data_IF_839466739524
#
_entry.id   IF_839466739524
#
_cell.length_a   1.000
_cell.length_b   1.000
_cell.length_c   1.000
_cell.angle_alpha   90.00
_cell.angle_beta   90.00
_cell.angle_gamma   90.00
#
_symmetry.space_group_name_H-M   'P 1'
#
loop_
_entity.id
_entity.type
_entity.pdbx_description
1 polymer ?
#
# COMPACT_ATOMS: atom_id res chain seq x y z
N UNK A 1 8.42 -12.03 -3.44
CA UNK A 1 6.83 -12.79 -3.52
C UNK A 1 6.71 -14.12 -4.35
N UNK A 2 6.50 -15.41 -3.44
CA UNK A 2 5.66 -16.21 -4.52
C UNK A 2 4.67 -16.17 -6.14
N UNK A 3 5.07 -17.11 -6.70
CA UNK A 3 4.22 -16.91 -7.44
C UNK A 3 2.54 -16.99 -7.50
N UNK A 4 2.33 -18.42 -6.55
CA UNK A 4 0.90 -18.36 -6.46
C UNK A 4 0.12 -17.04 -5.47
N UNK A 5 0.69 -16.20 -5.31
CA UNK A 5 0.09 -15.08 -4.78
C UNK A 5 0.17 -14.11 -5.49
N UNK A 6 0.48 -13.91 -6.55
CA UNK A 6 -0.02 -12.89 -7.56
C UNK A 6 -1.24 -13.54 -8.13
N UNK A 7 -1.28 -14.90 -8.57
CA UNK A 7 -2.13 -16.11 -9.43
C UNK A 7 -3.42 -15.63 -8.63
N UNK A 8 -3.41 -15.89 -7.33
CA UNK A 8 -4.63 -15.54 -6.27
C UNK A 8 -4.79 -14.22 -6.00
N UNK A 9 -4.12 -12.99 -5.96
CA UNK A 9 -4.53 -11.37 -6.28
C UNK A 9 -4.88 -11.24 -7.46
N UNK A 10 -4.69 -11.67 -8.89
CA UNK A 10 -5.43 -11.78 -9.94
C UNK A 10 -6.74 -12.33 -9.87
N UNK A 11 -6.91 -13.60 -9.07
CA UNK A 11 -8.39 -14.31 -9.25
C UNK A 11 -9.43 -13.23 -8.53
N UNK A 12 -8.80 -12.81 -7.09
CA UNK A 12 -9.82 -12.32 -6.15
C UNK A 12 -9.62 -10.71 -5.96
N UNK A 13 -8.55 -9.89 -6.12
CA UNK A 13 -8.63 -8.62 -6.07
C UNK A 13 -9.91 -7.49 -6.69
N UNK A 14 -11.00 -8.48 -7.19
CA UNK A 14 -11.87 -7.54 -7.69
C UNK A 14 -13.25 -7.87 -6.51
N UNK A 15 -12.76 -9.17 -5.97
CA UNK A 15 -14.34 -9.71 -5.52
C UNK A 15 -13.92 -9.70 -4.22
N UNK A 16 -12.68 -9.95 -3.45
CA UNK A 16 -12.70 -9.82 -2.32
C UNK A 16 -12.52 -8.79 -1.04
N UNK A 17 -13.24 -8.95 -0.31
CA UNK A 17 -13.31 -7.51 0.99
C UNK A 17 -12.03 -6.47 0.82
N UNK A 18 -11.20 -7.62 1.03
CA UNK A 18 -10.14 -6.36 1.80
C UNK A 18 -9.41 -5.50 0.45
N UNK A 19 -9.45 -5.83 -0.41
CA UNK A 19 -8.54 -4.96 -1.91
C UNK A 19 -9.92 -4.03 -1.94
N UNK A 20 -11.62 -4.36 -2.36
CA UNK A 20 -12.04 -3.30 -2.08
C UNK A 20 -12.42 -2.15 -1.38
N UNK A 21 -12.88 -2.40 -0.17
CA UNK A 21 -12.75 -1.92 1.09
C UNK A 21 -11.47 -0.80 1.11
N UNK A 22 -10.02 -1.32 0.96
CA UNK A 22 -8.93 -0.58 1.03
C UNK A 22 -9.06 0.35 -0.12
N UNK A 23 -9.36 0.13 -1.16
CA UNK A 23 -9.26 0.87 -2.30
C UNK A 23 -10.05 1.91 -1.98
N UNK A 24 -11.35 2.03 -1.63
CA UNK A 24 -12.46 3.12 -1.21
C UNK A 24 -11.71 4.02 -0.06
N UNK A 25 -10.76 3.19 0.78
CA UNK A 25 -10.66 4.05 2.17
C UNK A 25 -9.72 5.13 1.91
N UNK A 26 -8.13 4.37 0.37
CA UNK A 26 -7.40 5.49 -0.21
C UNK A 26 -7.92 6.27 -0.74
N UNK A 27 -8.35 5.84 -1.85
CA UNK A 27 -9.67 7.26 -2.18
C UNK A 27 -9.73 7.98 -1.55
N UNK A 28 -10.57 8.07 -0.36
CA UNK A 28 -11.25 8.87 0.35
C UNK A 28 -10.16 9.35 1.37
N UNK A 29 -8.74 8.92 1.17
CA UNK A 29 -8.20 9.78 2.31
C UNK A 29 -7.00 10.59 1.15
N UNK A 30 -6.79 10.14 0.18
CA UNK A 30 -6.33 10.78 -1.11
C UNK A 30 -6.85 12.43 -1.40
N UNK A 31 -8.42 12.61 -1.76
CA UNK A 31 -9.56 12.92 -2.05
C UNK A 31 -9.39 13.93 -1.16
N UNK A 32 -8.95 13.60 0.36
CA UNK A 32 -8.94 14.63 1.85
C UNK A 32 -7.64 15.13 1.52
N UNK A 33 -6.71 14.51 1.79
CA UNK A 33 -5.43 14.99 1.91
C UNK A 33 -4.36 15.08 1.02
N UNK A 34 -4.72 14.50 0.02
CA UNK A 34 -3.60 14.20 -1.20
C UNK A 34 -3.22 15.84 -1.67
N UNK A 35 -4.54 16.88 -1.98
CA UNK A 35 -4.07 18.02 -2.46
C UNK A 35 -3.68 17.81 -3.72
N UNK A 36 -4.12 16.83 -4.62
CA UNK A 36 -3.23 16.63 -6.15
C UNK A 36 -3.97 17.79 -7.03
N UNK A 37 -3.49 18.41 -7.83
CA UNK A 37 -3.96 18.83 -9.40
C UNK A 37 -4.59 18.14 -10.17
N UNK A 38 -5.73 18.52 -11.07
CA UNK A 38 -6.62 18.12 -11.43
C UNK A 38 -5.78 16.96 -12.82
N UNK A 39 -4.76 17.45 -13.44
CA UNK A 39 -3.82 16.84 -13.83
C UNK A 39 -2.61 15.94 -13.68
N UNK A 40 -2.63 15.52 -12.24
CA UNK A 40 -1.70 14.73 -12.03
C UNK A 40 -1.22 13.57 -12.40
N UNK A 41 0.53 13.69 -12.09
CA UNK A 41 1.06 12.85 -13.16
C UNK A 41 1.42 11.71 -11.79
N UNK A 42 1.30 10.52 -11.85
CA UNK A 42 1.01 9.29 -10.98
C UNK A 42 2.03 8.18 -11.05
N UNK A 43 2.64 7.89 -10.27
CA UNK A 43 3.54 6.71 -10.40
C UNK A 43 3.13 5.61 -9.22
N UNK A 44 2.76 4.41 -9.37
CA UNK A 44 2.49 3.60 -8.96
C UNK A 44 3.65 2.02 -8.92
N UNK A 45 4.60 2.14 -7.83
CA UNK A 45 5.63 1.41 -7.84
C UNK A 45 5.04 -0.02 -7.07
N UNK A 46 5.33 -1.01 -7.64
CA UNK A 46 4.82 -2.60 -7.05
C UNK A 46 3.78 -2.21 -7.08
N UNK A 47 2.74 -2.24 -8.68
CA UNK A 47 1.42 -2.69 -9.02
C UNK A 47 1.12 -3.53 -8.86
N UNK A 48 1.71 -4.74 -8.96
CA UNK A 48 1.59 -6.26 -9.06
C UNK A 48 0.50 -6.53 -10.24
N UNK A 49 -0.20 -7.09 -10.03
CA UNK A 49 -1.68 -7.19 -10.73
C UNK A 49 -2.28 -5.61 -11.78
N UNK A 50 -1.62 -4.81 -10.76
CA UNK A 50 -2.56 -3.80 -11.00
C UNK A 50 -4.11 -2.94 -10.65
N UNK A 51 -4.64 -4.02 -9.51
CA UNK A 51 -5.61 -3.70 -8.79
C UNK A 51 -5.92 -2.22 -8.39
N UNK A 52 -5.07 -1.18 -8.07
CA UNK A 52 -4.74 0.11 -7.77
C UNK A 52 -5.19 0.92 -8.83
N UNK A 53 -5.00 0.64 -10.08
CA UNK A 53 -4.52 1.38 -11.08
C UNK A 53 -5.98 2.05 -11.58
N UNK A 54 -6.90 1.39 -11.50
CA UNK A 54 -8.09 2.19 -11.49
C UNK A 54 -8.59 3.26 -11.26
N UNK A 55 -8.17 2.70 -9.32
CA UNK A 55 -8.51 4.19 -8.53
C UNK A 55 -7.54 4.95 -8.23
N UNK A 56 -6.49 5.19 -8.77
CA UNK A 56 -5.28 6.47 -9.17
C UNK A 56 -5.54 7.07 -10.34
N UNK A 57 -6.56 6.26 -11.39
CA UNK A 57 -6.68 6.81 -12.15
C UNK A 57 -7.40 7.66 -12.37
N UNK A 58 -8.72 7.93 -10.97
CA UNK A 58 -9.30 8.52 -11.10
C UNK A 58 -8.91 10.12 -10.26
N UNK A 59 -7.64 10.05 -9.95
CA UNK A 59 -6.64 11.24 -9.39
C UNK A 59 -5.69 11.86 -10.33
N UNK A 60 -5.57 11.42 -11.83
CA UNK A 60 -4.51 11.77 -12.97
C UNK A 60 -4.19 10.64 -13.47
N UNK A 61 -2.89 10.96 -14.64
CA UNK A 61 -2.57 10.01 -15.53
C UNK A 61 -1.67 9.07 -14.63
N UNK A 62 -1.40 7.87 -14.82
CA UNK A 62 -0.60 6.78 -14.03
C UNK A 62 -0.23 6.12 -15.09
N UNK A 63 1.25 6.40 -14.45
CA UNK A 63 2.60 5.15 -14.98
C UNK A 63 2.33 3.99 -13.93
N UNK A 64 3.06 3.07 -14.17
CA UNK A 64 3.09 1.95 -12.93
C UNK A 64 4.92 1.31 -13.21
N UNK A 65 5.36 0.43 -11.81
CA UNK A 65 6.46 -0.85 -11.95
C UNK A 65 5.94 -1.67 -11.74
N UNK A 66 6.67 -2.62 -12.11
CA UNK A 66 6.35 -4.24 -11.42
C UNK A 66 7.79 -4.65 -12.08
N UNK A 67 7.97 -5.51 -11.17
CA UNK A 67 9.26 -6.53 -11.38
C UNK A 67 8.99 -7.87 -12.06
N UNK A 68 7.95 -8.18 -11.50
CA UNK A 68 7.32 -9.62 -11.95
C UNK A 68 7.10 -9.48 -13.10
N UNK A 69 7.29 -10.48 -14.35
CA UNK A 69 7.43 -10.16 -15.83
C UNK A 69 6.03 -10.65 -15.81
N UNK A 70 5.07 -11.53 -15.30
CA UNK A 70 3.70 -12.29 -15.04
C UNK A 70 2.84 -11.08 -14.96
N UNK A 71 2.69 -10.58 -13.43
CA UNK A 71 1.92 -9.72 -12.83
C UNK A 71 2.29 -8.32 -13.24
N UNK A 72 3.52 -8.45 -13.92
CA UNK A 72 3.56 -6.77 -15.34
C UNK A 72 3.04 -6.72 -16.23
N UNK A 73 2.66 -7.97 -17.21
CA UNK A 73 1.99 -8.31 -18.20
C UNK A 73 0.30 -8.41 -17.79
N UNK A 74 -0.76 -8.67 -16.83
CA UNK A 74 -1.52 -8.55 -16.45
C UNK A 74 -2.14 -6.83 -16.39
N UNK A 75 -1.07 -6.18 -15.31
CA UNK A 75 -0.93 -5.10 -14.90
C UNK A 75 -1.07 -4.18 -16.08
N UNK A 76 -0.12 -4.37 -16.97
CA UNK A 76 -0.32 -3.93 -18.53
C UNK A 76 -1.27 -3.62 -19.11
N UNK A 77 -1.86 -5.09 -19.17
CA UNK A 77 -3.89 -5.21 -19.50
C UNK A 77 -4.27 -4.14 -19.34
N UNK A 78 -4.36 -4.12 -17.59
CA UNK A 78 -5.64 -3.08 -17.42
C UNK A 78 -5.39 -2.33 -17.34
N UNK A 79 -3.82 -1.65 -17.53
CA UNK A 79 -3.33 -0.11 -17.96
C UNK A 79 -3.80 0.68 -18.77
N UNK A 80 -3.71 -0.66 -19.68
CA UNK A 80 -4.07 -0.20 -21.20
C UNK A 80 -2.50 0.24 -21.82
N UNK A 81 -1.24 0.33 -21.16
CA UNK A 81 0.06 1.13 -21.48
C UNK A 81 1.00 0.06 -21.02
N UNK A 82 2.19 0.10 -21.58
CA UNK A 82 3.08 -0.35 -20.65
C UNK A 82 3.74 -0.01 -19.14
N UNK A 83 3.59 -1.54 -18.37
CA UNK A 83 4.47 -1.44 -17.03
C UNK A 83 5.83 -1.46 -16.91
N UNK A 84 6.50 -0.08 -16.77
CA UNK A 84 8.15 -0.60 -16.05
C UNK A 84 8.86 -1.75 -15.25
N UNK A 85 9.85 -2.66 -15.64
CA UNK A 85 10.52 -3.11 -14.82
C UNK A 85 11.76 -2.22 -14.04
N UNK A 86 11.83 -1.55 -13.24
CA UNK A 86 12.47 -0.62 -12.63
C UNK A 86 12.47 -0.74 -11.09
N UNK A 87 13.57 -2.23 -10.43
CA UNK A 87 13.73 -1.91 -9.13
C UNK A 87 13.84 -1.00 -8.29
N UNK A 88 13.43 -1.09 -6.74
CA UNK A 88 13.90 0.20 -5.94
C UNK A 88 15.49 -0.80 -5.17
N UNK A 89 16.03 -0.28 -4.94
CA UNK A 89 16.24 1.43 -5.32
C UNK A 89 16.46 2.22 -6.57
N UNK A 90 16.85 1.36 -7.05
CA UNK A 90 17.36 1.75 -7.94
C UNK A 90 16.63 2.93 -8.94
N UNK A 91 15.63 2.64 -9.63
CA UNK A 91 14.13 3.30 -10.20
C UNK A 91 15.46 3.51 -12.01
N UNK A 92 15.84 2.65 -12.42
CA UNK A 92 16.48 3.07 -13.62
C UNK A 92 15.30 3.32 -14.66
N UNK A 93 15.16 4.32 -15.84
CA UNK A 93 14.53 5.07 -16.28
C UNK A 93 13.44 5.79 -16.00
N UNK A 94 13.24 5.50 -14.56
CA UNK A 94 12.59 6.59 -14.11
C UNK A 94 13.05 7.90 -13.82
N UNK A 95 12.02 8.62 -14.40
CA UNK A 95 12.25 10.24 -14.50
C UNK A 95 12.30 11.05 -13.07
N UNK A 96 13.10 12.02 -12.92
CA UNK A 96 13.21 12.49 -11.48
C UNK A 96 12.62 13.76 -11.47
N UNK A 97 11.75 14.24 -10.52
CA UNK A 97 11.02 15.82 -10.45
C UNK A 97 9.72 15.49 -10.87
N UNK A 98 9.03 14.55 -11.38
CA UNK A 98 8.16 14.35 -12.56
C UNK A 98 6.98 14.49 -11.60
N UNK A 99 6.66 13.69 -10.96
CA UNK A 99 5.12 13.15 -10.36
C UNK A 99 4.67 13.85 -9.36
N UNK A 100 3.55 14.37 -9.66
CA UNK A 100 2.59 14.69 -8.10
C UNK A 100 2.17 13.67 -6.98
N UNK A 101 2.07 12.43 -7.47
CA UNK A 101 2.26 11.49 -6.45
C UNK A 101 2.63 10.20 -6.47
N UNK A 102 3.48 9.96 -5.99
CA UNK A 102 3.65 8.29 -5.79
C UNK A 102 2.96 7.11 -5.15
N UNK A 103 2.27 6.42 -5.43
CA UNK A 103 1.77 5.14 -4.75
C UNK A 103 2.55 4.15 -4.26
N UNK A 104 2.75 3.50 -3.11
CA UNK A 104 3.64 2.14 -2.98
C UNK A 104 3.07 1.94 -1.85
N UNK A 105 2.07 0.62 -2.09
CA UNK A 105 1.09 -0.14 -1.43
C UNK A 105 1.37 -1.06 -1.15
N UNK A 106 2.07 -1.59 0.46
CA UNK A 106 2.72 -2.77 1.09
C UNK A 106 3.98 -3.31 -0.36
N UNK A 107 4.77 -2.32 -0.19
CA UNK A 107 6.12 -2.46 -1.09
C UNK A 107 7.42 -2.53 0.04
N UNK A 108 7.29 -1.16 0.51
CA UNK A 108 8.84 -0.93 1.26
C UNK A 108 8.99 -2.24 2.49
N UNK A 109 8.16 -2.84 3.13
CA UNK A 109 8.13 -4.29 3.76
C UNK A 109 8.84 -5.03 3.04
N UNK A 110 9.08 -4.89 2.23
CA UNK A 110 10.04 -5.92 0.84
C UNK A 110 11.27 -5.73 0.59
N UNK A 111 11.67 -4.30 0.93
CA UNK A 111 12.67 -3.56 0.46
C UNK A 111 13.88 -3.95 1.55
N UNK A 112 14.85 -4.06 1.42
CA UNK A 112 16.05 -4.64 2.53
C UNK A 112 16.64 -2.82 3.32
N UNK A 113 16.72 -2.25 2.33
CA UNK A 113 17.12 -0.83 2.38
C UNK A 113 16.04 0.03 2.33
N UNK A 114 15.06 0.07 2.96
CA UNK A 114 13.77 0.72 2.77
C UNK A 114 14.02 2.41 3.19
N UNK A 115 15.01 2.92 3.46
CA UNK A 115 15.58 4.74 3.70
C UNK A 115 16.01 5.14 2.48
N UNK A 116 16.60 3.72 1.51
CA UNK A 116 17.40 4.26 0.60
C UNK A 116 16.09 3.91 -0.78
N UNK A 117 15.29 3.41 -0.59
CA UNK A 117 14.39 2.87 -1.29
C UNK A 117 13.02 4.29 -1.38
N UNK A 118 12.91 4.77 -0.12
CA UNK A 118 12.12 6.17 0.31
C UNK A 118 13.04 7.41 -0.16
N UNK A 119 14.05 7.67 -0.37
CA UNK A 119 15.08 8.55 -0.99
C UNK A 119 15.03 8.41 -2.00
N UNK A 120 14.80 7.58 -2.60
CA UNK A 120 14.84 7.55 -4.27
C UNK A 120 13.50 7.74 -5.19
N UNK A 121 11.94 7.44 -4.79
CA UNK A 121 11.24 8.07 -4.66
C UNK A 121 11.13 9.47 -4.36
N UNK A 122 11.15 10.30 -3.40
CA UNK A 122 11.32 11.52 -2.97
C UNK A 122 12.12 12.07 -4.20
N UNK A 123 13.16 11.38 -4.80
CA UNK A 123 13.86 12.40 -6.02
C UNK A 123 13.00 12.43 -7.21
N UNK A 124 11.70 11.37 -7.10
CA UNK A 124 11.09 11.36 -8.34
C UNK A 124 9.62 12.25 -8.62
N UNK A 125 9.53 13.04 -7.22
CA UNK A 125 8.68 13.65 -6.66
C UNK A 125 9.37 15.82 -7.61
N UNK A 126 7.69 16.17 -7.89
CA UNK A 126 7.85 17.58 -8.29
C UNK A 126 8.04 18.08 -6.93
N UNK A 127 8.31 19.69 -7.07
CA UNK A 127 7.99 20.32 -5.87
C UNK A 127 6.53 19.96 -5.04
N UNK A 128 6.84 19.94 -4.07
CA UNK A 128 4.93 19.52 -3.38
C UNK A 128 4.44 18.67 -3.70
N UNK A 129 5.26 17.20 -4.68
CA UNK A 129 4.69 15.75 -4.98
C UNK A 129 4.75 15.46 -3.23
N UNK A 130 3.87 14.05 -3.15
CA UNK A 130 3.44 13.04 -1.95
C UNK A 130 3.67 12.02 -2.56
N UNK A 131 4.35 11.01 -1.75
CA UNK A 131 4.02 9.88 -1.56
C UNK A 131 2.99 8.89 -0.61
N UNK A 132 2.06 8.33 -1.14
CA UNK A 132 1.16 7.20 -0.52
C UNK A 132 1.73 6.65 -0.26
N UNK A 133 1.92 6.21 1.08
CA UNK A 133 2.45 4.77 1.20
C UNK A 133 1.21 3.80 2.46
N UNK A 134 1.26 2.81 2.40
CA UNK A 134 0.79 1.86 3.17
C UNK A 134 1.69 0.37 3.55
N UNK A 135 1.83 0.25 4.44
CA UNK A 135 2.67 -0.72 5.36
C UNK A 135 1.95 -1.78 6.27
N UNK A 136 2.06 -3.09 6.23
CA UNK A 136 1.84 -4.20 7.40
C UNK A 136 1.65 -3.38 8.87
N UNK A 137 1.40 -3.29 9.75
CA UNK A 137 1.64 -3.03 11.26
C UNK A 137 1.96 -4.80 12.12
N UNK A 138 2.46 -4.11 13.27
CA UNK A 138 3.06 -4.76 14.92
C UNK A 138 3.70 -5.76 14.04
N UNK A 139 5.05 -5.85 14.47
CA UNK A 139 5.71 -7.08 14.23
C UNK A 139 5.53 -8.31 14.87
N UNK A 140 4.75 -8.32 16.08
CA UNK A 140 3.86 -9.63 16.46
C UNK A 140 2.55 -10.15 16.02
N UNK A 141 2.31 -9.40 14.81
CA UNK A 141 1.44 -10.29 13.71
C UNK A 141 2.19 -10.77 12.60
N UNK A 142 3.27 -10.84 12.50
CA UNK A 142 4.33 -11.92 11.38
C UNK A 142 3.62 -13.09 11.74
N UNK A 143 3.30 -13.84 10.39
CA UNK A 143 2.52 -15.02 9.66
C UNK A 143 3.19 -15.54 8.61
N UNK A 144 2.74 -16.99 8.24
CA UNK A 144 2.91 -17.74 7.00
C UNK A 144 2.87 -16.69 5.91
N UNK A 145 1.79 -15.79 5.83
CA UNK A 145 1.63 -14.75 4.72
C UNK A 145 3.12 -13.57 4.77
N UNK A 146 3.27 -13.50 5.35
CA UNK A 146 4.68 -12.66 5.60
C UNK A 146 5.81 -13.28 4.40
N UNK A 147 5.97 -15.06 5.22
CA UNK A 147 6.71 -15.40 4.59
C UNK A 147 6.56 -15.45 2.96
N UNK A 148 5.67 -16.06 3.02
CA UNK A 148 5.06 -16.41 1.51
C UNK A 148 5.42 -15.31 0.08
N UNK A 149 5.01 -13.42 1.30
CA UNK A 149 5.30 -12.90 0.32
C UNK A 149 6.56 -11.75 0.70
N UNK A 150 7.42 -12.63 1.15
CA UNK A 150 8.88 -12.61 1.21
C UNK A 150 9.23 -10.85 2.02
N UNK A 151 8.42 -10.81 3.07
CA UNK A 151 8.24 -9.43 3.78
C UNK A 151 9.49 -9.75 4.47
N UNK A 152 10.79 -8.26 4.79
CA UNK A 152 11.92 -7.98 5.37
C UNK A 152 11.33 -7.98 7.06
N UNK A 153 9.79 -6.94 6.96
CA UNK A 153 9.84 -6.15 8.43
C UNK A 153 7.74 -6.17 8.39
N UNK A 154 7.14 -5.98 9.27
CA UNK A 154 6.86 -5.25 9.42
C UNK A 154 6.85 -3.97 10.54
N UNK A 155 5.97 -2.98 10.40
CA UNK A 155 6.21 -1.85 10.87
C UNK A 155 5.31 -1.31 12.30
N UNK A 156 6.20 -0.86 13.39
CA UNK A 156 5.03 0.48 14.59
C UNK A 156 5.28 1.89 13.57
N UNK A 157 4.42 2.63 14.07
CA UNK A 157 4.48 3.90 13.72
C UNK A 157 5.91 4.12 14.12
N UNK A 158 6.71 3.89 15.17
CA UNK A 158 7.96 4.85 15.83
C UNK A 158 9.07 4.19 14.90
N UNK A 159 9.52 2.74 14.71
CA UNK A 159 9.90 2.30 13.43
C UNK A 159 9.80 3.30 11.93
N UNK A 160 8.37 2.77 11.45
CA UNK A 160 8.07 3.85 10.11
C UNK A 160 8.55 5.26 9.77
N UNK A 161 8.11 5.93 11.40
CA UNK A 161 8.64 7.08 12.05
C UNK A 161 10.07 7.74 11.32
N UNK A 162 10.62 6.21 12.27
CA UNK A 162 12.09 6.37 11.72
C UNK A 162 12.89 7.00 10.65
N UNK A 163 12.39 5.50 9.96
CA UNK A 163 12.31 5.56 8.14
C UNK A 163 12.15 6.73 7.35
N UNK A 164 10.93 7.15 7.73
CA UNK A 164 10.59 8.55 6.83
C UNK A 164 11.50 9.54 7.57
N UNK A 165 11.85 10.07 8.63
CA UNK A 165 12.79 10.68 9.49
C UNK A 165 14.46 10.63 8.56
N UNK A 166 15.08 9.39 7.99
CA UNK A 166 16.06 9.08 7.58
C UNK A 166 16.18 8.82 6.63
N UNK A 167 15.42 9.22 5.76
CA UNK A 167 14.99 9.37 4.40
C UNK A 167 14.85 10.52 3.92
N UNK A 168 14.65 11.42 4.61
CA UNK A 168 14.84 13.29 5.12
C UNK A 168 13.28 13.51 4.50
N UNK A 169 12.07 12.66 4.63
CA UNK A 169 10.70 13.24 4.50
C UNK A 169 9.90 13.33 5.80
N UNK A 170 9.08 13.94 5.64
CA UNK A 170 8.37 13.99 6.69
C UNK A 170 6.66 13.37 6.47
N UNK A 171 6.34 13.27 7.09
CA UNK A 171 4.31 12.40 7.41
C UNK A 171 3.67 13.68 7.52
N UNK A 172 2.43 13.18 7.05
CA UNK A 172 1.38 13.89 7.61
C UNK A 172 0.64 13.26 8.59
N UNK A 173 1.25 12.53 9.09
CA UNK A 173 0.64 11.88 10.54
C UNK A 173 0.63 10.27 10.05
N UNK A 174 0.69 8.81 10.66
CA UNK A 174 0.94 7.63 10.95
C UNK A 174 -0.22 7.11 11.20
N UNK A 175 -1.16 7.05 10.42
CA UNK A 175 -2.82 7.00 10.49
C UNK A 175 -2.88 5.11 10.68
N UNK A 176 -3.60 4.01 11.35
CA UNK A 176 -3.92 2.68 11.42
C UNK A 176 -5.32 2.96 10.80
N UNK A 177 -5.37 1.88 10.13
CA UNK A 177 -6.38 1.17 8.79
C UNK A 177 -6.74 0.03 9.18
N UNK A 178 -7.84 -0.68 9.20
CA UNK A 178 -8.47 -2.01 9.31
C UNK A 178 -8.55 -1.85 10.85
N UNK A 179 -8.85 -1.21 11.63
CA UNK A 179 -8.86 -1.30 13.03
C UNK A 179 -10.37 -1.66 13.51
N UNK A 180 -11.20 -1.54 13.12
CA UNK A 180 -12.53 -2.41 13.31
C UNK A 180 -12.42 -4.19 13.32
N UNK A 181 -11.72 -4.56 12.10
CA UNK A 181 -11.74 -5.34 12.15
C UNK A 181 -10.11 -6.38 12.93
N UNK A 182 -9.42 -5.31 13.31
CA UNK A 182 -7.90 -5.52 14.01
C UNK A 182 -8.50 -6.66 15.16
N UNK A 183 -9.09 -6.59 15.79
CA UNK A 183 -9.54 -7.83 17.24
C UNK A 183 -9.57 -8.97 16.21
N UNK A 184 -10.41 -9.33 15.52
CA UNK A 184 -10.68 -10.69 14.69
C UNK A 184 -9.44 -11.04 14.12
N UNK A 185 -8.44 -9.95 13.47
CA UNK A 185 -7.44 -10.44 13.01
C UNK A 185 -6.44 -11.15 14.31
N UNK A 186 -6.22 -10.17 14.84
CA UNK A 186 -5.89 -10.59 16.22
C UNK A 186 -6.01 -11.92 16.72
N UNK A 187 -6.87 -12.42 17.38
CA UNK A 187 -7.35 -13.09 17.55
C UNK A 187 -7.22 -14.60 16.71
N UNK A 188 -7.59 -14.26 15.14
CA UNK A 188 -7.20 -15.17 14.48
C UNK A 188 -5.61 -15.69 13.99
N UNK A 189 -4.78 -14.16 14.48
CA UNK A 189 -3.59 -15.07 14.34
C UNK A 189 -2.77 -15.73 15.40
N UNK A 190 -3.34 -15.33 17.09
CA UNK A 190 -2.90 -16.13 18.26
C UNK A 190 -3.77 -17.41 17.96
N UNK A 191 -4.57 -17.75 17.47
CA UNK A 191 -5.47 -19.38 17.45
C UNK A 191 -4.40 -19.65 16.32
N UNK A 192 -4.08 -19.17 14.75
CA UNK A 192 -2.91 -19.99 14.26
C UNK A 192 -1.85 -20.57 14.70
N UNK A 193 -1.20 -19.60 15.29
CA UNK A 193 -0.01 -19.86 16.42
C UNK A 193 -0.24 -21.11 16.96
N UNK A 194 -1.23 -21.43 17.77
CA UNK A 194 -1.32 -22.25 18.65
C UNK A 194 -2.03 -23.45 18.30
N UNK A 195 -2.32 -23.59 16.89
CA UNK A 195 -2.80 -24.63 16.51
C UNK A 195 -2.10 -24.87 15.74
N UNK A 196 -1.00 -24.50 15.01
CA UNK A 196 0.05 -24.64 14.13
C UNK A 196 -0.66 -24.23 12.42
N UNK A 197 -1.71 -24.07 12.53
CA UNK A 197 -2.59 -23.53 11.56
C UNK A 197 -2.51 -22.15 11.51
N UNK A 198 -1.05 -22.16 10.62
CA UNK A 198 -0.98 -20.71 9.96
C UNK A 198 -1.19 -20.23 8.44
N UNK A 199 -2.11 -20.82 7.73
CA UNK A 199 -2.63 -20.33 6.84
C UNK A 199 -2.69 -19.45 6.06
N UNK A 200 -1.56 -19.01 5.05
CA UNK A 200 -1.44 -18.31 4.12
C UNK A 200 -2.89 -18.39 2.91
N UNK A 201 -3.77 -18.64 2.98
CA UNK A 201 -4.76 -18.62 2.56
C UNK A 201 -6.00 -17.12 2.13
N UNK A 202 -5.56 -16.73 1.25
CA UNK A 202 -6.27 -15.75 1.21
C UNK A 202 -7.08 -15.70 0.38
N UNK A 203 -7.80 -16.72 -0.05
CA UNK A 203 -9.36 -16.96 -0.51
C UNK A 203 -10.16 -15.91 0.45
N UNK A 204 -11.37 -15.50 -0.57
CA UNK A 204 -12.43 -15.02 0.02
C UNK A 204 -13.12 -15.37 1.05
N UNK A 205 -13.60 -15.44 1.69
CA UNK A 205 -14.93 -16.01 2.92
C UNK A 205 -15.92 -15.97 2.16
N UNK A 206 -16.96 -16.88 2.65
CA UNK A 206 -18.51 -17.28 2.62
C UNK A 206 -19.01 -16.23 1.78
N UNK A 207 -19.65 -15.46 0.86
CA UNK A 207 -20.21 -14.25 0.12
C UNK A 207 -20.94 -13.43 1.56
N UNK A 208 -21.46 -13.86 2.37
CA UNK A 208 -22.26 -13.20 3.41
C UNK A 208 -20.83 -12.66 4.05
N UNK A 209 -20.24 -13.33 4.81
CA UNK A 209 -18.91 -12.71 5.55
C UNK A 209 -18.46 -11.57 4.92
N UNK A 210 -18.06 -12.47 3.46
CA UNK A 210 -17.13 -11.36 2.52
C UNK A 210 -18.02 -9.71 2.33
N UNK A 211 -19.44 -9.95 2.29
CA UNK A 211 -19.38 -8.83 2.21
C UNK A 211 -19.90 -7.75 3.62
N UNK A 212 -19.80 -8.82 4.71
CA UNK A 212 -19.92 -8.02 6.19
C UNK A 212 -18.17 -7.23 6.55
N UNK A 213 -17.63 -7.95 6.24
CA UNK A 213 -16.82 -7.68 6.33
C UNK A 213 -16.02 -6.46 5.53
N UNK A 214 -16.14 -6.23 4.18
CA UNK A 214 -16.38 -5.31 3.45
C UNK A 214 -17.31 -3.99 3.71
N UNK A 215 -18.34 -4.49 4.24
CA UNK A 215 -18.54 -3.33 4.81
C UNK A 215 -18.18 -2.46 5.87
N UNK A 216 -17.78 -3.66 7.30
CA UNK A 216 -17.03 -2.85 8.32
C UNK A 216 -15.63 -2.26 7.86
N UNK A 217 -15.06 -2.94 6.96
CA UNK A 217 -13.76 -2.06 6.59
C UNK A 217 -14.20 -1.06 5.94
N UNK A 218 -14.65 -0.75 5.05
CA UNK A 218 -15.11 0.13 4.14
C UNK A 218 -15.79 1.32 4.84
N UNK A 219 -16.04 1.24 5.98
CA UNK A 219 -16.59 2.10 6.99
C UNK A 219 -15.91 3.04 7.82
N UNK A 220 -14.46 2.40 7.81
CA UNK A 220 -13.50 3.34 8.23
C UNK A 220 -12.92 4.25 7.11
N UNK A 221 -13.20 4.51 5.95
CA UNK A 221 -12.81 5.55 4.93
C UNK A 221 -13.87 7.25 5.88
N UNK A 222 -14.92 6.95 6.74
CA UNK A 222 -15.42 7.97 6.89
C UNK A 222 -14.71 8.32 8.36
N UNK A 223 -13.53 7.10 9.41
CA UNK A 223 -12.60 7.21 10.40
C UNK A 223 -11.22 7.75 9.89
N UNK A 224 -10.84 7.25 9.03
CA UNK A 224 -8.92 7.22 8.83
C UNK A 224 -8.75 8.92 8.37
N UNK A 225 -7.89 9.05 9.70
CA UNK A 225 -7.20 10.67 9.21
C UNK A 225 -8.37 11.74 10.25
N UNK A 226 -9.33 11.14 10.72
CA UNK A 226 -10.53 11.80 10.86
C UNK A 226 -10.65 11.52 12.96
N UNK A 227 -10.23 10.49 13.21
CA UNK A 227 -10.08 9.83 14.62
C UNK A 227 -9.01 9.24 14.59
N UNK A 228 -8.80 9.44 15.83
CA UNK A 228 -7.27 8.45 16.38
C UNK A 228 -7.53 6.59 16.11
N UNK A 229 -7.92 6.46 14.86
CA UNK A 229 -8.06 4.92 15.15
C UNK A 229 -6.49 4.11 15.91
N UNK A 230 -6.73 3.01 16.66
CA UNK A 230 -5.77 2.42 16.88
C UNK A 230 -6.28 1.65 18.14
N UNK A 231 -5.69 -0.10 17.87
CA UNK A 231 -4.88 -0.47 16.89
C UNK A 231 -4.99 -0.89 15.67
N UNK A 232 -4.34 -0.83 14.38
CA UNK A 232 -4.79 -1.69 12.85
C UNK A 232 -3.79 -2.41 12.45
N UNK A 233 -4.22 -3.15 11.32
CA UNK A 233 -3.76 -4.01 11.07
C UNK A 233 -2.59 -3.71 10.01
N UNK A 234 -2.83 -2.24 9.53
CA UNK A 234 -2.28 -1.77 8.59
C UNK A 234 -1.79 0.17 8.99
N UNK A 235 -0.67 0.66 8.54
CA UNK A 235 -0.66 2.02 8.58
C UNK A 235 -0.84 2.68 7.00
N UNK A 236 -1.28 3.61 7.44
CA UNK A 236 -1.04 4.69 6.13
C UNK A 236 -1.05 5.74 6.17
N UNK A 237 -0.04 6.51 5.41
CA UNK A 237 0.33 8.21 5.30
C UNK A 237 1.24 8.73 3.89
N UNK A 238 0.72 9.97 4.06
CA UNK A 238 1.56 10.72 3.10
C UNK A 238 2.58 11.20 3.81
N UNK A 239 3.82 10.93 2.88
CA UNK A 239 4.79 12.04 3.17
C UNK A 239 5.18 13.00 1.81
N UNK A 240 5.51 13.91 2.21
CA UNK A 240 6.40 15.46 1.28
C UNK A 240 8.53 15.60 2.01
N UNK A 241 9.03 15.95 0.65
CA UNK A 241 10.10 16.70 1.23
C UNK A 241 10.02 17.11 2.78
N UNK A 242 11.18 17.33 3.40
CA UNK A 242 10.92 17.98 4.67
C UNK A 242 11.26 19.22 4.60
N UNK A 243 11.85 20.15 3.25
CA UNK A 243 11.56 21.53 3.15
C UNK A 243 10.61 22.27 1.90
N UNK A 244 9.75 21.52 1.81
CA UNK A 244 8.09 21.73 1.35
C UNK A 244 7.35 22.32 2.27
N UNK A 245 7.65 23.41 2.58
CA UNK A 245 6.42 24.25 3.50
C UNK A 245 4.98 24.43 2.28
N UNK A 246 3.79 23.68 3.00
CA UNK A 246 3.00 24.42 2.14
C UNK A 246 2.73 25.84 2.10
N UNK A 247 2.74 26.55 0.70
CA UNK A 247 2.59 27.88 1.12
C UNK A 247 1.01 28.62 0.83
#
# INVERSE_FOLDING_TARGET
MDRIVYDRMAAHDSTHWWYRARRDILADYLTREGGLPKDARILEIGCGTGHNLPMLAAFGSVEAIEIDPAAREIAAERLGRPVSNAPLPALPGIERGAYDLIAVLDVVEHIEDDVAALRAMAACLKPGGKILVTVPAHRWMWSAHDVVNHHHRRYSKATLATAISDAGLRSNGLRYFNSLLFPLAAVARVAGRMTGRDDSDDSPPPPVLNRLFETIFRFERHLVGRVPLSPGVSIVTLLSAAGSSAR
#
